data_IF_137092766088
#
_entry.id   IF_137092766088
#
_cell.length_a   1.000
_cell.length_b   1.000
_cell.length_c   1.000
_cell.angle_alpha   90.00
_cell.angle_beta   90.00
_cell.angle_gamma   90.00
#
_symmetry.space_group_name_H-M   'P 1'
#
loop_
_entity.id
_entity.type
_entity.pdbx_description
1 polymer ?
#
# COMPACT_ATOMS: atom_id res chain seq x y z
N UNK A 1 -0.43 46.80 -21.08
CA UNK A 1 0.89 45.91 -20.38
C UNK A 1 1.12 46.89 -19.51
N UNK A 2 0.90 47.22 -18.26
CA UNK A 2 1.67 48.51 -16.77
C UNK A 2 1.98 47.87 -16.00
N UNK A 3 3.58 47.32 -16.47
CA UNK A 3 4.99 47.09 -15.51
C UNK A 3 4.84 48.02 -14.57
N UNK A 4 4.72 47.76 -13.49
CA UNK A 4 5.19 48.58 -12.11
C UNK A 4 6.48 47.88 -11.50
N UNK A 5 7.79 49.15 -11.75
CA UNK A 5 9.07 48.66 -11.44
C UNK A 5 8.88 49.19 -9.78
N UNK A 6 9.35 48.94 -8.75
CA UNK A 6 9.43 49.81 -7.52
C UNK A 6 11.28 49.93 -7.76
N UNK A 7 12.24 50.74 -7.44
CA UNK A 7 13.47 50.78 -7.51
C UNK A 7 13.50 51.13 -6.09
N UNK A 8 14.48 50.42 -5.31
CA UNK A 8 15.08 51.00 -3.71
C UNK A 8 16.45 50.69 -4.32
N UNK A 9 16.62 52.14 -3.60
CA UNK A 9 18.38 51.89 -3.33
C UNK A 9 18.90 52.41 -2.16
N UNK A 10 19.38 51.26 -1.48
CA UNK A 10 20.05 51.43 -0.20
C UNK A 10 21.48 51.32 -0.50
N UNK A 11 22.25 52.27 0.24
CA UNK A 11 23.69 51.54 -0.33
C UNK A 11 24.92 50.26 -0.19
N UNK A 12 24.84 50.21 -1.19
CA UNK A 12 25.25 48.88 -1.32
C UNK A 12 24.88 47.50 -1.87
N UNK A 13 23.22 47.85 -1.96
CA UNK A 13 22.59 46.44 -2.43
C UNK A 13 21.36 47.45 -3.60
N UNK A 14 21.04 46.29 -4.57
CA UNK A 14 20.17 46.68 -5.48
C UNK A 14 18.94 45.45 -5.33
N UNK A 15 17.92 45.50 -4.93
CA UNK A 15 16.54 44.67 -5.44
C UNK A 15 15.70 45.33 -6.04
N UNK A 16 15.45 43.83 -7.06
CA UNK A 16 14.83 43.90 -8.47
C UNK A 16 13.50 43.02 -8.07
N UNK A 17 12.49 43.64 -8.21
CA UNK A 17 10.90 43.01 -7.98
C UNK A 17 10.06 43.21 -9.11
N UNK A 18 9.71 41.92 -9.63
CA UNK A 18 8.48 41.55 -11.10
C UNK A 18 7.61 41.42 -10.58
N UNK A 19 6.33 42.44 -10.67
CA UNK A 19 5.01 41.87 -10.33
C UNK A 19 4.57 41.73 -11.49
N UNK A 20 3.61 40.67 -11.34
CA UNK A 20 2.21 40.17 -12.39
C UNK A 20 1.35 40.13 -11.83
N UNK A 21 0.28 41.78 -12.25
CA UNK A 21 -0.59 41.85 -11.17
C UNK A 21 -1.84 41.07 -12.63
N UNK A 22 -2.27 39.52 -11.65
CA UNK A 22 -3.48 39.10 -11.84
C UNK A 22 -3.33 37.78 -10.70
N UNK A 23 -4.74 38.33 -10.12
CA UNK A 23 -5.18 37.72 -9.14
C UNK A 23 -5.43 36.05 -9.10
N UNK A 24 -4.39 35.58 -9.54
CA UNK A 24 -4.03 33.92 -9.08
C UNK A 24 -2.61 33.64 -8.24
N UNK A 25 -3.41 32.64 -6.82
CA UNK A 25 -1.97 31.95 -6.57
C UNK A 25 -1.03 31.54 -7.16
N UNK A 26 -0.09 32.29 -7.96
CA UNK A 26 0.89 31.94 -8.21
C UNK A 26 2.36 32.01 -7.80
N UNK A 27 3.16 31.05 -6.98
CA UNK A 27 4.31 31.54 -6.66
C UNK A 27 4.81 32.80 -6.89
N UNK A 28 5.49 33.22 -6.20
CA UNK A 28 6.40 34.75 -6.54
C UNK A 28 7.51 34.21 -6.34
N UNK A 29 8.99 34.32 -7.22
CA UNK A 29 10.15 34.04 -7.10
C UNK A 29 11.43 35.80 -5.88
N UNK A 30 11.38 35.74 -5.29
CA UNK A 30 12.44 36.61 -4.65
C UNK A 30 13.64 36.10 -4.87
N UNK A 31 14.50 37.31 -5.50
CA UNK A 31 15.52 37.19 -5.84
C UNK A 31 16.70 38.21 -4.96
N UNK A 32 17.30 37.82 -4.15
CA UNK A 32 18.41 38.87 -3.51
C UNK A 32 19.84 38.67 -3.82
N UNK A 33 20.36 39.91 -4.35
CA UNK A 33 21.21 40.32 -4.75
C UNK A 33 22.65 40.57 -4.20
N UNK A 34 23.42 40.07 -3.97
CA UNK A 34 24.61 41.37 -3.56
C UNK A 34 25.98 40.37 -3.10
N UNK A 35 26.70 40.22 -2.43
CA UNK A 35 28.13 39.22 -2.00
C UNK A 35 27.89 38.05 -1.47
N UNK A 36 26.58 37.80 -1.52
CA UNK A 36 25.93 36.61 -1.38
C UNK A 36 24.11 36.66 -2.14
N UNK A 37 23.99 35.55 -3.38
CA UNK A 37 22.73 35.52 -4.08
C UNK A 37 21.75 34.64 -3.08
N UNK A 38 20.41 34.36 -2.83
CA UNK A 38 19.08 34.05 -2.57
C UNK A 38 18.59 34.16 -3.57
N UNK A 39 18.14 32.64 -4.16
CA UNK A 39 16.91 32.60 -4.82
C UNK A 39 15.70 31.64 -4.25
N UNK A 40 14.56 32.06 -3.89
CA UNK A 40 13.74 31.10 -3.49
C UNK A 40 12.48 31.32 -4.27
N UNK A 41 11.26 30.41 -4.17
CA UNK A 41 9.95 30.81 -4.32
C UNK A 41 8.56 31.04 -3.01
N UNK A 42 8.54 32.52 -3.03
CA UNK A 42 7.56 32.45 -1.59
C UNK A 42 6.31 32.65 -2.49
N UNK A 43 5.20 32.53 -1.30
CA UNK A 43 3.99 33.30 -1.42
C UNK A 43 3.81 34.59 -1.11
N UNK A 44 3.03 34.98 -2.20
CA UNK A 44 2.68 36.61 -1.78
C UNK A 44 2.87 37.53 -0.27
N UNK A 45 2.11 36.44 0.71
CA UNK A 45 1.98 37.42 1.85
C UNK A 45 3.49 37.44 2.70
N UNK A 46 4.09 36.57 2.66
CA UNK A 46 5.81 36.17 2.98
C UNK A 46 6.45 37.37 1.89
N UNK A 47 6.54 37.40 0.85
CA UNK A 47 6.84 38.46 -0.39
C UNK A 47 6.57 39.95 0.74
N UNK A 48 5.64 40.56 0.73
CA UNK A 48 4.67 41.41 1.64
C UNK A 48 5.89 41.47 2.86
N UNK A 49 5.71 40.41 3.46
CA UNK A 49 6.65 40.92 5.05
C UNK A 49 7.91 41.08 4.52
N UNK A 50 8.87 40.48 3.50
CA UNK A 50 10.39 41.02 3.25
C UNK A 50 10.18 42.30 2.76
N UNK A 51 9.43 42.62 1.62
CA UNK A 51 9.25 44.37 1.60
C UNK A 51 8.99 44.95 2.79
N UNK A 52 8.17 44.55 3.51
CA UNK A 52 8.03 45.73 4.76
C UNK A 52 8.76 45.53 5.85
N UNK A 53 9.78 44.84 5.75
CA UNK A 53 11.21 44.47 7.01
C UNK A 53 12.14 45.46 5.98
N UNK A 54 11.89 45.38 4.72
CA UNK A 54 13.63 46.23 4.03
C UNK A 54 13.10 47.62 3.81
N UNK A 55 11.80 48.25 3.88
CA UNK A 55 11.31 49.52 3.48
C UNK A 55 11.50 50.24 5.32
N UNK A 56 11.40 49.43 6.40
CA UNK A 56 11.38 49.75 7.46
C UNK A 56 13.32 50.22 7.88
N UNK A 57 13.50 51.61 7.18
CA UNK A 57 14.69 51.78 7.64
C UNK A 57 15.40 52.04 8.52
N UNK A 58 16.80 51.87 8.90
CA UNK A 58 17.62 51.52 10.34
C UNK A 58 17.29 52.74 11.26
N UNK A 59 16.77 52.15 12.15
CA UNK A 59 16.34 53.04 13.43
C UNK A 59 15.20 53.15 13.85
N UNK A 60 14.13 52.76 13.06
CA UNK A 60 12.59 52.56 13.71
C UNK A 60 12.32 51.00 13.67
N UNK A 61 13.00 49.93 15.00
CA UNK A 61 12.55 48.61 15.44
C UNK A 61 11.29 48.80 14.53
N UNK A 62 10.69 47.68 13.49
CA UNK A 62 9.44 47.41 12.98
C UNK A 62 9.03 47.13 13.92
N UNK A 63 7.75 47.84 14.90
CA UNK A 63 6.83 46.35 15.31
C UNK A 63 6.27 46.36 13.90
N UNK A 64 6.51 45.52 13.38
CA UNK A 64 5.83 44.46 13.14
C UNK A 64 4.18 44.25 13.89
N UNK A 65 3.34 45.30 13.43
CA UNK A 65 2.31 44.96 14.40
C UNK A 65 1.63 43.82 14.10
N UNK A 66 2.06 42.58 14.78
CA UNK A 66 1.76 41.54 14.72
C UNK A 66 0.64 41.54 14.04
N UNK A 67 0.43 41.06 12.67
CA UNK A 67 -0.89 41.08 12.09
C UNK A 67 -1.40 40.06 12.94
N UNK A 68 -2.67 40.15 13.40
CA UNK A 68 -2.85 39.54 15.17
C UNK A 68 -2.41 38.16 14.98
N UNK A 69 -1.29 38.29 15.87
CA UNK A 69 -0.38 36.84 15.37
C UNK A 69 -1.48 36.09 15.48
N UNK A 70 -1.96 35.37 14.19
CA UNK A 70 -2.29 33.45 13.93
C UNK A 70 -1.18 33.19 14.39
N UNK A 71 -0.29 33.25 15.77
CA UNK A 71 -0.77 32.11 16.32
C UNK A 71 -1.72 31.19 16.06
N UNK A 72 -1.17 30.39 14.72
CA UNK A 72 -1.55 28.82 14.63
C UNK A 72 -0.92 28.09 15.81
N UNK A 73 -1.16 28.46 16.76
CA UNK A 73 -2.56 28.27 17.50
C UNK A 73 -3.82 28.33 16.90
N UNK A 74 -3.79 27.44 15.45
CA UNK A 74 -4.62 26.65 15.48
C UNK A 74 -5.31 26.15 17.00
N UNK A 75 -6.01 26.35 17.27
CA UNK A 75 -6.68 25.90 18.84
C UNK A 75 -6.99 24.37 18.30
N UNK A 76 -6.16 23.33 18.55
CA UNK A 76 -5.76 22.08 18.60
C UNK A 76 -6.66 22.30 20.21
N UNK A 77 -7.92 21.92 19.88
CA UNK A 77 -8.75 22.35 21.45
C UNK A 77 -8.18 21.81 22.20
N UNK A 78 -7.54 22.42 23.51
CA UNK A 78 -6.34 21.38 24.70
C UNK A 78 -7.20 20.13 24.58
N UNK A 79 -6.23 19.20 23.94
CA UNK A 79 -7.24 17.68 24.22
C UNK A 79 -7.40 17.52 25.89
N UNK A 80 -8.43 16.87 26.17
CA UNK A 80 -8.56 16.33 27.81
C UNK A 80 -6.89 15.62 28.13
N UNK A 81 -6.15 16.55 29.06
CA UNK A 81 -4.67 15.63 29.27
C UNK A 81 -5.66 13.89 29.98
N UNK A 82 -5.46 13.05 29.69
CA UNK A 82 -5.83 11.99 30.12
C UNK A 82 -4.75 11.46 30.83
N UNK A 83 -4.71 11.18 32.21
CA UNK A 83 -4.36 10.72 33.26
C UNK A 83 -3.21 9.56 33.19
N UNK A 84 -3.70 8.46 32.52
CA UNK A 84 -3.08 7.30 32.19
C UNK A 84 -2.58 6.64 30.78
N UNK A 85 -2.32 6.02 30.60
CA UNK A 85 -2.17 5.76 29.34
C UNK A 85 -2.60 4.15 29.01
N UNK A 86 -3.60 3.80 29.94
CA UNK A 86 -4.73 3.07 30.25
C UNK A 86 -6.26 3.89 29.54
N UNK A 87 -6.69 4.84 29.96
CA UNK A 87 -7.51 5.60 30.08
C UNK A 87 -7.59 6.05 28.43
N UNK A 88 -6.70 6.61 28.09
CA UNK A 88 -6.12 6.97 25.98
C UNK A 88 -6.49 5.75 25.53
N UNK A 89 -6.41 4.90 25.66
CA UNK A 89 -6.95 3.46 24.73
C UNK A 89 -8.49 3.28 25.03
N UNK A 90 -9.26 3.26 26.71
CA UNK A 90 -10.44 2.81 27.01
C UNK A 90 -11.36 4.46 25.95
N UNK A 91 -10.72 5.68 26.17
CA UNK A 91 -11.27 6.77 25.64
C UNK A 91 -11.40 6.58 24.36
N UNK A 92 -10.69 5.84 23.77
CA UNK A 92 -10.29 6.18 22.23
C UNK A 92 -11.24 5.04 21.68
N UNK A 93 -11.16 4.41 22.49
CA UNK A 93 -11.95 3.16 21.80
C UNK A 93 -11.48 2.24 20.67
N UNK A 94 -9.73 2.26 20.69
CA UNK A 94 -9.03 1.66 20.28
C UNK A 94 -8.49 0.23 20.36
N UNK A 95 -9.33 -0.81 19.15
CA UNK A 95 -9.90 -2.09 19.68
C UNK A 95 -8.12 -2.85 18.83
N UNK A 96 -7.55 -2.36 17.62
CA UNK A 96 -7.06 -3.09 17.14
C UNK A 96 -5.48 -2.43 17.25
N UNK A 97 -4.38 -3.34 16.95
CA UNK A 97 -3.01 -2.70 17.25
C UNK A 97 -2.19 -1.69 16.49
N UNK A 98 -2.61 -0.91 15.30
CA UNK A 98 -2.41 0.05 14.74
C UNK A 98 -3.41 0.91 15.36
N UNK A 99 -4.27 1.00 15.67
CA UNK A 99 -5.49 1.98 16.26
C UNK A 99 -4.89 2.06 18.05
N UNK A 100 -4.70 0.85 18.26
CA UNK A 100 -3.67 1.26 19.84
C UNK A 100 -2.37 2.05 19.65
N UNK A 101 -1.70 1.87 18.63
CA UNK A 101 -0.52 2.48 18.34
C UNK A 101 -1.02 4.14 18.11
N UNK A 102 -1.60 4.65 17.67
CA UNK A 102 -1.82 5.89 17.45
C UNK A 102 -2.68 6.90 18.61
N UNK A 103 -3.45 5.44 19.49
CA UNK A 103 -4.07 6.16 20.57
C UNK A 103 -3.39 6.52 21.67
N UNK A 104 -1.95 5.70 21.84
CA UNK A 104 -0.72 5.20 22.47
C UNK A 104 0.31 6.44 22.16
N UNK A 105 0.54 7.03 20.54
CA UNK A 105 1.39 7.97 20.53
C UNK A 105 0.61 9.47 20.84
N UNK A 106 -0.47 9.42 20.99
CA UNK A 106 -1.57 10.78 21.43
C UNK A 106 -1.24 10.87 22.81
N UNK A 107 -1.01 9.95 23.53
CA UNK A 107 -0.89 10.29 25.21
C UNK A 107 0.35 9.98 25.08
N UNK A 108 1.59 9.88 24.08
CA UNK A 108 2.86 10.58 24.63
C UNK A 108 3.20 11.75 24.35
N UNK A 109 2.34 12.16 22.96
CA UNK A 109 2.75 13.28 22.73
C UNK A 109 1.94 14.53 23.86
N UNK A 110 1.07 14.05 24.63
CA UNK A 110 0.58 14.73 25.52
C UNK A 110 1.66 15.70 26.46
N UNK A 111 2.61 15.43 26.92
CA UNK A 111 3.55 15.72 27.52
C UNK A 111 4.65 16.83 26.72
N UNK A 112 4.42 16.90 25.76
CA UNK A 112 4.62 18.53 24.77
C UNK A 112 5.42 18.02 23.66
N UNK A 113 5.45 17.34 23.32
CA UNK A 113 6.54 16.76 22.30
C UNK A 113 6.03 17.08 20.73
N UNK A 114 5.98 17.56 19.70
CA UNK A 114 5.38 17.25 18.39
C UNK A 114 5.52 16.10 17.39
N UNK A 115 6.47 15.11 18.23
CA UNK A 115 6.78 14.16 17.51
C UNK A 115 7.36 12.90 19.08
N UNK A 116 7.28 11.22 18.18
CA UNK A 116 7.14 10.39 18.98
C UNK A 116 8.23 9.45 18.58
N UNK A 117 8.67 8.48 19.19
CA UNK A 117 10.02 7.59 18.68
C UNK A 117 9.05 5.74 18.85
N UNK A 118 9.21 5.20 18.52
CA UNK A 118 8.94 4.10 18.35
C UNK A 118 8.85 3.30 20.35
N UNK A 119 10.38 3.48 20.64
CA UNK A 119 10.00 2.82 22.08
C UNK A 119 9.46 3.79 23.24
N UNK A 120 9.09 4.93 22.54
CA UNK A 120 7.98 5.57 23.51
C UNK A 120 6.68 4.98 23.68
N UNK A 121 6.03 4.43 22.11
CA UNK A 121 4.89 4.16 22.40
C UNK A 121 4.83 2.77 22.88
N UNK A 122 6.39 1.56 22.43
CA UNK A 122 6.10 0.77 23.28
C UNK A 122 6.36 0.67 24.63
N UNK A 123 7.03 1.86 25.68
CA UNK A 123 6.91 1.75 27.01
C UNK A 123 5.45 2.45 27.23
N UNK A 124 4.67 3.07 26.37
CA UNK A 124 3.10 3.63 26.99
C UNK A 124 2.04 2.02 26.68
N UNK A 125 2.41 0.87 26.02
CA UNK A 125 1.90 0.06 25.91
C UNK A 125 2.09 -0.61 27.41
N UNK A 126 3.56 -1.19 27.57
CA UNK A 126 3.67 -1.94 28.95
C UNK A 126 2.82 -0.81 30.48
N UNK A 127 2.80 0.52 30.38
CA UNK A 127 2.25 1.14 31.32
C UNK A 127 0.49 1.10 31.17
N UNK A 128 0.31 1.24 29.94
CA UNK A 128 -1.22 0.32 30.13
C UNK A 128 -1.52 -0.91 30.21
N UNK A 129 -0.14 -2.08 30.52
CA UNK A 129 -0.52 -2.99 30.51
C UNK A 129 -1.03 -4.09 29.36
N UNK A 130 -1.06 -3.31 28.74
CA UNK A 130 -1.35 -3.93 26.98
C UNK A 130 0.31 -4.97 26.69
N UNK A 131 0.18 -6.12 26.07
CA UNK A 131 0.98 -6.04 25.36
C UNK A 131 1.65 -5.44 24.00
N UNK A 132 2.63 -5.35 23.72
CA UNK A 132 2.84 -4.50 22.48
C UNK A 132 2.81 -5.57 21.31
N UNK A 133 2.35 -5.43 20.28
CA UNK A 133 2.31 -5.67 18.80
C UNK A 133 3.47 -6.48 18.45
N UNK A 134 3.51 -8.10 18.35
CA UNK A 134 4.67 -8.78 17.53
C UNK A 134 5.45 -8.40 16.71
N UNK A 135 4.83 -7.59 15.33
CA UNK A 135 5.12 -6.83 14.34
C UNK A 135 5.19 -5.06 14.57
N UNK A 136 5.26 -4.83 15.77
CA UNK A 136 5.45 -3.59 15.65
C UNK A 136 5.60 -2.68 14.33
N UNK A 137 6.69 -3.07 13.40
CA UNK A 137 6.82 -2.13 11.95
C UNK A 137 5.40 -2.19 11.01
N UNK A 138 5.29 -3.34 11.02
CA UNK A 138 4.21 -3.80 10.24
C UNK A 138 2.66 -2.84 10.51
N UNK A 139 2.49 -2.92 11.41
CA UNK A 139 1.41 -2.44 12.57
C UNK A 139 1.38 -0.39 12.49
N UNK A 140 2.57 -0.06 12.56
CA UNK A 140 2.90 1.30 12.47
C UNK A 140 2.97 1.34 11.12
N UNK A 141 3.36 0.72 10.25
CA UNK A 141 2.98 0.97 8.47
C UNK A 141 1.93 0.80 7.95
N UNK A 142 1.04 0.13 8.62
CA UNK A 142 -0.85 0.20 8.44
C UNK A 142 -1.59 1.93 8.82
N UNK A 143 -0.59 2.22 9.91
CA UNK A 143 -1.20 3.38 10.68
C UNK A 143 -0.89 4.74 9.70
N UNK A 144 0.69 4.46 9.28
CA UNK A 144 0.92 5.26 8.18
C UNK A 144 0.15 5.71 6.80
N UNK A 145 -0.07 4.26 6.13
CA UNK A 145 -0.91 4.24 5.37
C UNK A 145 -2.02 4.82 5.23
N UNK A 146 -2.64 4.81 6.52
CA UNK A 146 -3.94 5.18 6.63
C UNK A 146 -4.07 6.52 7.05
N UNK A 147 -3.20 7.78 6.77
CA UNK A 147 -2.90 8.58 6.95
C UNK A 147 -3.18 9.15 8.71
N UNK A 148 -3.00 8.39 9.42
CA UNK A 148 -3.33 8.54 10.77
C UNK A 148 -1.85 8.98 11.75
N UNK A 149 -0.82 8.55 10.79
CA UNK A 149 0.62 8.58 11.23
C UNK A 149 1.45 9.54 10.38
N UNK A 150 2.13 10.22 10.56
CA UNK A 150 3.71 10.74 9.62
C UNK A 150 4.42 9.94 10.03
N UNK A 151 5.55 10.20 8.57
CA UNK A 151 6.88 9.93 8.99
C UNK A 151 7.80 11.04 9.03
N UNK A 152 8.36 11.87 9.55
CA UNK A 152 9.40 12.60 9.64
C UNK A 152 10.79 12.45 9.01
N UNK A 153 11.07 10.92 8.98
CA UNK A 153 12.37 10.85 8.86
C UNK A 153 13.18 10.21 10.65
N UNK A 154 14.23 9.73 10.22
CA UNK A 154 15.13 9.52 11.83
C UNK A 154 14.26 8.68 12.47
N UNK A 155 13.58 7.86 12.49
CA UNK A 155 12.46 7.25 13.32
C UNK A 155 11.86 8.24 14.30
N UNK A 156 11.79 9.32 13.89
CA UNK A 156 10.35 9.66 14.95
C UNK A 156 8.99 10.39 13.81
N UNK A 157 8.38 10.24 14.37
CA UNK A 157 7.03 9.98 13.57
C UNK A 157 5.78 11.04 14.47
N UNK A 158 4.80 11.76 13.78
CA UNK A 158 4.04 12.46 14.31
C UNK A 158 2.56 12.34 13.81
N UNK A 159 1.56 12.64 14.17
CA UNK A 159 0.18 12.19 14.51
C UNK A 159 -0.45 13.63 13.29
N UNK A 160 -0.56 12.83 12.33
CA UNK A 160 -1.95 13.83 11.36
C UNK A 160 -3.56 14.73 11.74
N UNK A 161 -3.80 15.63 10.81
CA UNK A 161 -4.82 16.00 11.99
C UNK A 161 -6.06 15.27 11.45
N UNK A 162 -6.34 13.88 10.95
CA UNK A 162 -6.69 13.08 11.07
C UNK A 162 -7.53 12.42 12.17
N UNK A 163 -6.45 12.46 13.30
CA UNK A 163 -6.79 12.09 14.42
C UNK A 163 -6.76 12.70 15.35
N UNK A 164 -7.25 13.88 15.13
CA UNK A 164 -7.65 15.22 15.97
C UNK A 164 -8.55 14.82 16.71
N UNK A 165 -8.49 14.70 18.20
CA UNK A 165 -9.79 14.15 19.30
C UNK A 165 -9.76 13.07 19.61
N UNK A 166 -8.66 12.47 19.29
CA UNK A 166 -8.57 10.41 19.37
C UNK A 166 -8.56 10.53 20.96
N UNK A 167 -8.45 11.79 21.83
CA UNK A 167 -8.23 11.41 23.06
C UNK A 167 -9.32 12.16 23.85
N UNK A 168 -10.38 12.36 22.70
CA UNK A 168 -11.72 13.59 23.20
C UNK A 168 -12.86 11.82 23.27
N UNK A 169 -12.56 11.25 22.68
CA UNK A 169 -13.69 9.61 22.21
C UNK A 169 -14.29 10.65 21.21
N UNK A 170 -14.29 11.33 20.69
CA UNK A 170 -15.07 12.14 19.85
C UNK A 170 -14.51 11.13 17.84
N UNK A 171 -13.33 10.91 18.12
CA UNK A 171 -12.77 10.26 17.07
C UNK A 171 -13.10 8.20 17.06
N UNK A 172 -13.51 8.13 16.07
CA UNK A 172 -13.85 6.71 15.33
C UNK A 172 -12.91 6.27 14.53
N UNK A 173 -12.09 5.54 14.98
CA UNK A 173 -11.40 4.95 13.70
C UNK A 173 -11.95 3.94 12.86
N UNK A 174 -11.96 4.71 11.47
CA UNK A 174 -12.76 4.13 10.20
C UNK A 174 -12.59 2.68 10.34
N UNK A 175 -13.20 1.62 9.98
CA UNK A 175 -13.20 0.50 9.70
C UNK A 175 -12.55 0.42 8.92
N UNK A 176 -11.12 -0.33 8.44
CA UNK A 176 -10.21 -0.29 7.66
C UNK A 176 -10.59 -0.81 6.52
N UNK A 177 -11.23 0.24 5.45
CA UNK A 177 -11.87 -0.31 4.68
C UNK A 177 -13.37 0.52 3.80
N UNK A 178 -13.21 1.75 4.41
CA UNK A 178 -13.98 2.68 3.99
C UNK A 178 -13.34 3.97 3.40
N UNK A 179 -11.86 3.96 2.95
CA UNK A 179 -11.04 4.99 1.89
C UNK A 179 -11.93 4.64 0.78
N UNK A 180 -12.72 5.47 0.11
CA UNK A 180 -12.92 5.32 -1.42
C UNK A 180 -11.67 5.66 -2.54
N UNK A 181 -11.71 4.08 -1.92
CA UNK A 181 -10.14 3.74 -3.69
C UNK A 181 -10.97 2.61 -4.45
N UNK A 182 -10.95 3.46 -5.55
CA UNK A 182 -12.01 2.58 -6.72
C UNK A 182 -11.04 1.17 -7.08
N UNK A 183 -10.86 1.00 -6.06
CA UNK A 183 -9.86 -0.60 -6.31
C UNK A 183 -10.15 -1.59 -5.80
N UNK A 184 -10.96 -2.54 -6.12
CA UNK A 184 -11.32 -4.23 -6.54
C UNK A 184 -10.91 -4.95 -4.64
N UNK A 185 -12.36 -5.15 -5.00
CA UNK A 185 -13.10 -5.56 -3.88
C UNK A 185 -11.90 -6.83 -2.66
N UNK A 186 -11.76 -6.44 -1.40
CA UNK A 186 -10.98 -7.67 -0.58
C UNK A 186 -10.90 -8.65 -0.48
N UNK A 187 -9.94 -9.43 -1.36
CA UNK A 187 -9.90 -10.86 -1.13
C UNK A 187 -9.75 -11.54 0.37
N UNK A 188 -11.15 -11.42 0.95
CA UNK A 188 -11.17 -12.45 2.67
C UNK A 188 -10.07 -13.83 2.39
N UNK A 189 -9.25 -13.84 2.94
CA UNK A 189 -8.20 -14.92 3.34
C UNK A 189 -8.99 -15.50 4.13
N UNK A 190 -10.78 -16.08 4.22
CA UNK A 190 -11.14 -16.79 5.09
C UNK A 190 -10.19 -17.87 5.43
N UNK A 191 -10.36 -18.39 6.05
CA UNK A 191 -9.78 -19.45 6.66
C UNK A 191 -11.02 -20.60 5.96
N UNK A 192 -10.58 -21.59 5.13
CA UNK A 192 -11.31 -22.21 4.15
C UNK A 192 -12.23 -23.26 4.74
N UNK A 193 -13.24 -22.86 4.93
CA UNK A 193 -14.39 -23.16 4.98
C UNK A 193 -14.52 -23.88 3.65
N UNK A 194 -14.75 -24.79 3.33
CA UNK A 194 -15.05 -26.18 2.52
C UNK A 194 -16.08 -25.66 1.74
N UNK A 195 -16.07 -24.89 0.85
CA UNK A 195 -17.15 -24.00 -0.09
C UNK A 195 -17.37 -25.38 -0.67
N UNK A 196 -18.83 -26.26 -0.83
CA UNK A 196 -19.18 -27.12 -1.97
C UNK A 196 -19.20 -26.31 -3.13
N UNK A 197 -18.02 -26.40 -3.70
CA UNK A 197 -17.55 -25.64 -5.05
C UNK A 197 -18.86 -26.67 -6.02
N UNK A 198 -19.39 -25.83 -6.59
CA UNK A 198 -20.59 -26.44 -7.57
C UNK A 198 -19.57 -27.39 -7.90
N UNK A 199 -20.33 -28.70 -8.33
CA UNK A 199 -19.27 -29.36 -9.64
C UNK A 199 -19.37 -28.65 -10.89
N UNK A 200 -18.85 -27.97 -11.10
CA UNK A 200 -18.74 -27.31 -12.27
C UNK A 200 -19.08 -28.52 -13.54
N UNK A 201 -20.11 -28.72 -14.53
CA UNK A 201 -20.68 -29.31 -15.22
C UNK A 201 -19.19 -29.96 -16.41
N UNK A 202 -19.38 -31.42 -16.45
CA UNK A 202 -18.49 -32.08 -17.06
C UNK A 202 -18.48 -31.43 -18.73
N UNK A 203 -17.26 -30.98 -19.03
CA UNK A 203 -16.73 -30.38 -20.35
C UNK A 203 -17.20 -31.30 -21.20
N UNK A 204 -17.37 -30.61 -22.61
CA UNK A 204 -18.06 -31.37 -23.88
C UNK A 204 -16.78 -32.20 -24.08
N UNK A 205 -15.37 -31.48 -24.19
CA UNK A 205 -14.42 -32.01 -25.09
C UNK A 205 -13.92 -33.41 -23.50
N UNK A 206 -14.90 -33.67 -22.91
CA UNK A 206 -14.52 -35.22 -21.88
C UNK A 206 -15.93 -36.11 -21.91
N UNK A 207 -16.72 -35.52 -22.92
CA UNK A 207 -17.83 -36.21 -23.35
C UNK A 207 -17.72 -37.76 -23.56
N UNK A 208 -16.66 -37.92 -24.17
CA UNK A 208 -16.24 -39.28 -24.69
C UNK A 208 -15.89 -40.07 -23.70
N UNK A 209 -15.15 -39.35 -22.84
CA UNK A 209 -14.14 -40.34 -21.41
C UNK A 209 -15.07 -40.29 -20.38
N UNK A 210 -15.51 -41.64 -19.79
CA UNK A 210 -16.18 -42.04 -18.61
C UNK A 210 -15.32 -42.25 -17.58
N UNK A 211 -14.51 -42.89 -17.62
CA UNK A 211 -12.80 -43.38 -16.47
C UNK A 211 -12.06 -42.21 -16.50
N UNK A 212 -11.57 -41.94 -15.42
CA UNK A 212 -10.37 -40.80 -15.38
C UNK A 212 -9.48 -41.76 -14.24
N UNK A 213 -8.63 -42.49 -15.16
CA UNK A 213 -7.63 -43.28 -13.95
C UNK A 213 -6.74 -42.26 -13.62
N UNK A 214 -6.25 -42.54 -12.39
CA UNK A 214 -4.98 -41.57 -11.27
C UNK A 214 -4.08 -42.11 -11.85
N UNK A 215 -3.80 -42.83 -12.53
CA UNK A 215 -2.59 -43.65 -12.72
C UNK A 215 -2.07 -43.66 -14.48
N UNK A 216 -1.54 -43.54 -15.06
CA UNK A 216 -1.08 -43.55 -16.35
C UNK A 216 0.39 -44.29 -17.08
N UNK A 217 0.56 -45.55 -17.53
CA UNK A 217 1.06 -45.77 -18.02
C UNK A 217 2.68 -45.06 -18.30
N UNK A 218 3.66 -45.67 -17.74
CA UNK A 218 5.18 -45.07 -17.86
C UNK A 218 5.42 -43.86 -17.62
N UNK A 219 4.11 -43.29 -16.59
CA UNK A 219 3.81 -42.11 -15.53
C UNK A 219 3.74 -41.92 -14.44
N UNK A 220 3.85 -40.84 -13.04
CA UNK A 220 3.90 -40.88 -11.86
C UNK A 220 2.24 -40.58 -11.55
N UNK A 221 1.57 -41.25 -10.77
CA UNK A 221 0.62 -41.13 -9.71
C UNK A 221 0.28 -39.59 -10.08
N UNK A 222 -1.07 -39.10 -10.47
CA UNK A 222 -1.31 -38.43 -10.35
C UNK A 222 -1.46 -36.99 -9.04
N UNK A 223 -1.65 -37.98 -7.84
CA UNK A 223 -1.94 -37.49 -6.18
C UNK A 223 -0.62 -37.27 -5.79
N UNK A 224 0.41 -37.98 -6.64
CA UNK A 224 1.70 -37.89 -6.01
C UNK A 224 2.98 -36.73 -6.79
N UNK A 225 2.41 -35.75 -7.71
CA UNK A 225 2.70 -34.67 -8.25
C UNK A 225 2.64 -34.00 -7.29
N UNK A 226 3.41 -33.31 -6.93
CA UNK A 226 3.98 -31.91 -5.98
C UNK A 226 3.86 -30.51 -6.81
N UNK A 227 3.84 -30.13 -8.03
CA UNK A 227 4.51 -29.40 -8.84
C UNK A 227 2.96 -28.74 -9.18
N UNK A 228 2.41 -27.96 -9.51
CA UNK A 228 1.13 -27.73 -10.72
C UNK A 228 1.51 -27.52 -11.92
N UNK A 229 2.68 -27.30 -11.97
CA UNK A 229 3.55 -27.88 -13.18
C UNK A 229 2.90 -28.91 -13.79
N UNK A 230 3.92 -29.86 -13.18
CA UNK A 230 3.47 -31.42 -13.19
C UNK A 230 2.63 -32.04 -13.54
N UNK A 231 1.25 -31.43 -12.64
CA UNK A 231 0.09 -31.70 -13.06
C UNK A 231 -0.49 -31.00 -14.03
N UNK A 232 -0.22 -30.14 -14.64
CA UNK A 232 -0.83 -29.64 -15.61
C UNK A 232 -0.55 -30.39 -17.40
N UNK A 233 0.84 -31.22 -16.99
CA UNK A 233 1.71 -31.30 -17.80
C UNK A 233 0.78 -32.78 -17.93
N UNK A 234 0.76 -33.13 -16.73
CA UNK A 234 -0.26 -34.82 -16.62
C UNK A 234 -1.31 -34.77 -17.24
N UNK A 235 -2.58 -33.65 -16.84
CA UNK A 235 -3.75 -33.16 -17.73
C UNK A 235 -3.60 -33.43 -18.79
N UNK A 236 -2.52 -32.90 -19.22
CA UNK A 236 -2.60 -32.40 -21.15
C UNK A 236 -2.33 -33.81 -21.82
N UNK A 237 -1.15 -34.33 -21.37
CA UNK A 237 -0.51 -35.47 -21.47
C UNK A 237 -2.32 -36.90 -22.02
N UNK A 238 -2.73 -36.72 -20.63
CA UNK A 238 -4.03 -37.69 -20.90
C UNK A 238 -5.08 -37.27 -21.80
N UNK A 239 -5.03 -35.52 -21.49
CA UNK A 239 -5.78 -35.79 -22.83
C UNK A 239 -5.28 -35.98 -24.64
N UNK A 240 -4.27 -35.89 -24.64
CA UNK A 240 -3.39 -36.38 -25.67
C UNK A 240 -3.76 -37.50 -25.86
N UNK A 241 -3.44 -38.50 -25.31
CA UNK A 241 -3.54 -40.21 -24.99
C UNK A 241 -5.05 -40.35 -25.03
N UNK A 242 -5.89 -39.68 -24.62
CA UNK A 242 -7.54 -39.67 -25.15
C UNK A 242 -8.20 -39.33 -26.46
N UNK A 243 -7.18 -38.46 -27.84
CA UNK A 243 -7.08 -38.30 -29.01
C UNK A 243 -8.03 -36.27 -28.45
N UNK A 244 -7.55 -36.26 -27.75
CA UNK A 244 -8.08 -34.54 -27.53
C UNK A 244 -6.78 -33.59 -27.52
N UNK A 245 -6.77 -32.83 -28.81
CA UNK A 245 -5.73 -32.11 -29.28
C UNK A 245 -5.02 -31.06 -28.22
N UNK A 246 -6.08 -30.40 -27.59
CA UNK A 246 -5.53 -30.09 -26.17
C UNK A 246 -6.77 -29.07 -25.00
N UNK A 247 -6.53 -28.89 -24.45
CA UNK A 247 -7.03 -28.29 -23.34
C UNK A 247 -7.34 -26.73 -22.68
N UNK A 248 -8.41 -26.88 -22.93
CA UNK A 248 -8.49 -25.07 -22.16
C UNK A 248 -8.45 -24.97 -20.80
N UNK A 249 -7.77 -23.58 -20.54
CA UNK A 249 -7.83 -23.76 -18.71
C UNK A 249 -8.45 -24.06 -18.07
N UNK A 250 -10.26 -23.58 -18.16
CA UNK A 250 -11.35 -24.17 -17.38
C UNK A 250 -11.32 -26.15 -17.88
N UNK A 251 -10.98 -27.08 -19.05
CA UNK A 251 -10.92 -28.01 -18.50
C UNK A 251 -9.82 -28.60 -18.15
N UNK A 252 -8.42 -27.88 -17.82
CA UNK A 252 -7.36 -28.83 -16.86
C UNK A 252 -8.36 -28.18 -15.78
N UNK A 253 -9.19 -27.41 -15.16
CA UNK A 253 -9.27 -27.04 -13.82
C UNK A 253 -10.15 -27.92 -13.88
N UNK A 254 -11.21 -28.38 -14.82
CA UNK A 254 -11.68 -29.56 -14.29
C UNK A 254 -11.52 -30.61 -13.92
N UNK A 255 -10.79 -31.35 -15.03
CA UNK A 255 -10.26 -32.72 -14.35
C UNK A 255 -8.94 -32.49 -13.54
N UNK A 256 -8.24 -31.63 -12.97
CA UNK A 256 -6.87 -31.92 -12.10
C UNK A 256 -7.88 -31.26 -10.60
N UNK A 257 -9.54 -31.14 -10.62
CA UNK A 257 -10.60 -31.03 -9.64
C UNK A 257 -10.86 -32.51 -9.36
N UNK A 258 -11.21 -33.35 -10.69
CA UNK A 258 -11.96 -34.37 -10.16
C UNK A 258 -10.76 -35.45 -10.12
N UNK A 259 -9.50 -35.26 -10.46
CA UNK A 259 -8.24 -36.25 -10.24
C UNK A 259 -7.57 -35.23 -8.35
N UNK A 260 -8.86 -34.79 -7.79
CA UNK A 260 -8.77 -34.35 -6.08
C UNK A 260 -8.04 -33.69 -5.55
N UNK A 261 -6.90 -33.07 -6.69
CA UNK A 261 -5.62 -31.73 -6.24
C UNK A 261 -6.36 -30.03 -6.28
N UNK A 262 -7.34 -30.04 -7.48
CA UNK A 262 -8.58 -28.83 -7.64
C UNK A 262 -7.11 -27.34 -8.23
N UNK A 263 -5.98 -27.72 -8.84
CA UNK A 263 -5.58 -26.38 -9.55
C UNK A 263 -6.01 -25.59 -9.75
N UNK A 264 -6.34 -24.32 -8.97
CA UNK A 264 -7.48 -23.35 -9.53
C UNK A 264 -6.93 -22.42 -10.83
N UNK A 265 -7.96 -22.11 -11.44
CA UNK A 265 -7.21 -21.04 -12.74
C UNK A 265 -6.15 -20.34 -12.86
N UNK A 266 -5.76 -20.05 -11.97
CA UNK A 266 -4.94 -18.80 -11.69
C UNK A 266 -3.69 -18.67 -11.47
N UNK A 267 -3.35 -20.21 -11.22
CA UNK A 267 -2.22 -20.91 -10.65
C UNK A 267 -2.43 -22.04 -11.91
N UNK A 268 -2.73 -22.86 -13.06
CA UNK A 268 -2.86 -23.09 -14.46
C UNK A 268 -1.72 -22.12 -15.11
N UNK A 269 -2.65 -20.58 -14.97
CA UNK A 269 -2.08 -20.19 -15.97
C UNK A 269 -0.56 -19.83 -15.64
N UNK A 270 -0.26 -19.86 -14.33
CA UNK A 270 1.59 -19.71 -14.27
C UNK A 270 2.18 -21.03 -13.89
N UNK A 271 1.56 -22.23 -14.31
CA UNK A 271 2.01 -23.61 -14.17
C UNK A 271 2.40 -23.86 -15.79
N UNK A 272 1.27 -23.16 -16.72
CA UNK A 272 1.65 -23.26 -18.23
C UNK A 272 2.90 -22.18 -18.42
N UNK A 273 2.79 -20.49 -17.96
CA UNK A 273 4.14 -20.20 -18.32
C UNK A 273 5.58 -20.79 -17.67
N UNK A 274 5.47 -21.50 -16.78
CA UNK A 274 6.59 -22.33 -15.83
C UNK A 274 6.98 -23.39 -17.27
N UNK A 275 5.85 -24.12 -17.80
CA UNK A 275 6.15 -25.39 -18.61
C UNK A 275 6.67 -24.88 -19.90
N UNK A 276 5.74 -23.40 -20.48
CA UNK A 276 6.33 -22.93 -21.62
C UNK A 276 7.62 -22.24 -21.75
N UNK A 277 8.44 -21.82 -20.51
CA UNK A 277 9.54 -21.41 -20.77
C UNK A 277 10.99 -22.68 -20.67
N UNK A 278 10.43 -23.64 -19.98
CA UNK A 278 11.21 -24.84 -20.29
C UNK A 278 10.86 -25.86 -21.43
N UNK A 279 10.05 -25.54 -22.33
CA UNK A 279 9.71 -26.01 -23.69
C UNK A 279 8.92 -27.12 -23.35
N UNK A 280 8.15 -27.18 -22.33
CA UNK A 280 7.27 -28.54 -21.98
C UNK A 280 5.97 -28.70 -22.65
N UNK A 281 5.58 -27.37 -22.96
CA UNK A 281 3.91 -27.13 -23.23
C UNK A 281 3.99 -25.76 -24.48
N UNK A 282 3.07 -26.22 -25.20
CA UNK A 282 2.73 -24.89 -26.12
C UNK A 282 1.05 -24.88 -25.85
N UNK A 283 0.97 -23.41 -26.34
CA UNK A 283 -0.35 -23.19 -27.03
C UNK A 283 -0.43 -22.60 -28.41
N UNK A 284 -1.52 -23.03 -28.43
CA UNK A 284 -2.02 -23.05 -30.11
C UNK A 284 -3.02 -21.72 -30.09
N UNK A 285 -2.69 -21.45 -31.09
CA UNK A 285 -2.61 -19.37 -31.62
C UNK A 285 -4.09 -19.35 -32.20
N UNK A 286 -4.79 -21.02 -32.86
CA UNK A 286 -6.37 -20.77 -33.28
C UNK A 286 -7.21 -21.30 -32.25
N UNK A 287 -7.22 -21.93 -31.03
CA UNK A 287 -8.07 -22.30 -29.76
C UNK A 287 -7.52 -22.01 -28.69
N UNK A 288 -6.46 -21.27 -28.98
CA UNK A 288 -5.71 -20.90 -27.19
C UNK A 288 -6.07 -22.39 -26.42
N UNK A 289 -5.79 -23.53 -26.90
CA UNK A 289 -5.55 -24.66 -25.83
C UNK A 289 -4.06 -24.86 -25.65
N UNK A 290 -3.95 -25.42 -24.61
CA UNK A 290 -2.78 -25.89 -24.22
C UNK A 290 -2.75 -27.50 -24.71
N UNK A 291 -1.54 -27.88 -25.29
CA UNK A 291 -0.82 -28.71 -25.42
C UNK A 291 0.42 -29.00 -25.23
N UNK A 292 1.12 -30.70 -24.74
CA UNK A 292 2.42 -31.39 -23.92
C UNK A 292 3.56 -31.37 -25.53
N UNK A 293 4.84 -30.79 -25.07
CA UNK A 293 5.39 -30.73 -26.12
C UNK A 293 6.29 -32.29 -26.18
N UNK A 294 6.66 -33.01 -27.02
CA UNK A 294 7.60 -34.19 -26.83
C UNK A 294 8.68 -34.27 -25.83
N UNK A 295 9.26 -32.83 -25.35
CA UNK A 295 10.46 -32.40 -24.45
C UNK A 295 9.49 -32.59 -23.23
N UNK A 296 8.45 -32.08 -22.91
CA UNK A 296 7.67 -32.14 -21.78
C UNK A 296 6.77 -33.77 -21.57
N UNK A 297 6.77 -34.51 -22.55
CA UNK A 297 6.83 -35.90 -22.33
C UNK A 297 7.84 -36.72 -22.00
N UNK A 298 8.68 -36.55 -21.97
CA UNK A 298 10.12 -37.09 -21.58
C UNK A 298 10.57 -36.53 -20.24
N UNK A 299 10.52 -35.32 -19.90
CA UNK A 299 10.24 -34.18 -18.49
C UNK A 299 8.99 -35.31 -17.68
N UNK A 300 7.95 -35.34 -18.37
CA UNK A 300 6.48 -35.94 -17.08
C UNK A 300 7.23 -37.70 -16.60
N UNK A 301 7.80 -38.63 -17.84
CA UNK A 301 8.53 -39.58 -17.55
C UNK A 301 9.80 -39.51 -16.47
N UNK A 302 10.53 -38.72 -16.60
CA UNK A 302 11.71 -38.71 -14.78
C UNK A 302 11.20 -38.36 -14.10
N UNK A 303 10.29 -37.11 -14.18
CA UNK A 303 9.81 -37.07 -12.87
C UNK A 303 8.92 -38.30 -12.21
N UNK A 304 8.56 -39.39 -12.43
CA UNK A 304 7.56 -40.67 -12.10
C UNK A 304 9.21 -41.66 -11.36
N UNK A 305 10.31 -41.58 -12.15
CA UNK A 305 11.13 -42.39 -11.63
C UNK A 305 12.09 -41.97 -10.07
N UNK A 306 11.72 -40.63 -10.43
CA UNK A 306 12.45 -39.92 -9.00
C UNK A 306 11.45 -39.98 -7.56
N UNK A 307 10.08 -41.18 -7.66
CA UNK A 307 8.97 -40.66 -6.83
C UNK A 307 8.79 -42.05 -6.84
N UNK A 308 8.96 -43.05 -7.57
CA UNK A 308 9.04 -44.65 -7.19
C UNK A 308 10.43 -45.00 -5.73
#
# INVERSE_FOLDING_TARGET
>A
MNLLSADVVHRDFRVLMFYFRTMTDKATTLTIKGKVGYEDEITPAQAAQIIAFLEAGEGAAPTLGNPPAEHRDSGRGRAKKVESARDALDISGASKNPEKIVALAAYVMQDGGDTFKVEDVKSAFRRARETAPANFPRDLDKAISSGWVGDEGGGEYFLTAKVDGVLDGEFKFGRAGGSTSTRTAPRRSGTAAKSTKAKSAKPEVFASIDVFPSTMDGFPAYSKMKQNRDKLLWAVKFAKDSGIAGLANKDIEWITDHLGAGVPNRQITNAYLSAQKAGYANKSTQDGTTRITPDGEAYLATVGAATS
#
